data_IF_306788839085
#
_entry.id   IF_306788839085
#
_cell.length_a   1.000
_cell.length_b   1.000
_cell.length_c   1.000
_cell.angle_alpha   90.00
_cell.angle_beta   90.00
_cell.angle_gamma   90.00
#
_symmetry.space_group_name_H-M   'P 1'
#
loop_
_entity.id
_entity.type
_entity.pdbx_description
1 polymer ?
#
# COMPACT_ATOMS: atom_id res chain seq x y z
N UNK A 1 -7.90 2.31 8.92
CA UNK A 1 -7.10 0.85 9.59
C UNK A 1 -7.16 1.42 11.22
N UNK A 2 -5.92 2.44 11.49
CA UNK A 2 -6.31 2.95 12.81
C UNK A 2 -7.36 3.34 13.27
N UNK A 3 -7.96 4.05 12.89
CA UNK A 3 -9.44 4.47 13.41
C UNK A 3 -10.48 3.59 13.39
N UNK A 4 -10.34 2.24 12.95
CA UNK A 4 -10.70 0.60 12.72
C UNK A 4 -10.32 0.28 14.16
N UNK A 5 -9.15 0.12 14.22
CA UNK A 5 -8.71 -0.58 15.39
C UNK A 5 -9.11 -0.18 16.66
N UNK A 6 -9.17 1.69 17.01
CA UNK A 6 -9.76 1.94 18.08
C UNK A 6 -11.25 1.60 18.60
N UNK A 7 -11.86 1.77 17.35
CA UNK A 7 -13.04 2.19 17.64
C UNK A 7 -14.32 1.29 16.80
N UNK A 8 -13.68 0.49 16.33
CA UNK A 8 -14.70 -0.86 15.83
C UNK A 8 -14.14 -2.45 16.31
N UNK A 9 -13.18 -2.60 16.41
CA UNK A 9 -12.45 -3.93 16.32
C UNK A 9 -12.62 -4.41 17.94
N UNK A 10 -13.53 -5.09 17.85
CA UNK A 10 -13.87 -5.62 19.28
C UNK A 10 -12.04 -6.27 20.18
N UNK A 11 -12.02 -6.51 21.36
CA UNK A 11 -10.50 -6.98 21.98
C UNK A 11 -10.16 -8.52 21.40
N UNK A 12 -11.31 -9.39 21.37
CA UNK A 12 -10.80 -10.65 20.31
C UNK A 12 -10.76 -10.45 19.00
N UNK A 13 -10.94 -9.64 18.18
CA UNK A 13 -10.47 -9.35 16.87
C UNK A 13 -9.46 -8.63 16.62
N UNK A 14 -8.94 -7.69 18.01
CA UNK A 14 -7.35 -7.67 17.56
C UNK A 14 -6.75 -7.85 18.14
N UNK A 15 -6.90 -9.30 19.40
CA UNK A 15 -5.88 -10.55 19.47
C UNK A 15 -5.71 -11.69 18.36
N UNK A 16 -6.95 -11.94 17.38
CA UNK A 16 -6.95 -12.63 16.49
C UNK A 16 -5.60 -11.84 15.28
N UNK A 17 -6.03 -10.32 15.36
CA UNK A 17 -5.09 -9.96 13.98
C UNK A 17 -3.44 -10.27 15.02
N UNK A 18 -3.40 -9.64 15.77
CA UNK A 18 -1.85 -9.89 16.66
C UNK A 18 -1.25 -10.88 16.52
N UNK A 19 -2.05 -11.92 16.66
CA UNK A 19 -1.90 -13.32 17.00
C UNK A 19 -1.07 -13.96 15.33
N UNK A 20 -2.40 -13.50 14.58
CA UNK A 20 -1.97 -13.75 13.06
C UNK A 20 -0.84 -12.84 12.56
N UNK A 21 -0.29 -12.07 13.05
CA UNK A 21 0.91 -11.30 12.93
C UNK A 21 2.09 -11.81 13.74
N UNK A 22 1.92 -12.53 14.67
CA UNK A 22 2.98 -13.41 15.30
C UNK A 22 3.67 -11.98 15.83
N UNK A 23 2.84 -10.62 16.29
CA UNK A 23 3.58 -9.57 16.95
C UNK A 23 3.64 -9.71 18.54
N UNK A 24 4.54 -8.46 18.89
CA UNK A 24 5.19 -8.31 20.08
C UNK A 24 4.67 -8.19 21.22
N UNK A 25 3.55 -7.19 20.78
CA UNK A 25 2.49 -6.91 21.96
C UNK A 25 1.28 -6.57 20.35
N UNK A 26 0.02 -5.82 21.35
CA UNK A 26 -0.99 -5.32 20.41
C UNK A 26 -0.82 -3.92 19.82
N UNK A 27 -0.10 -3.31 20.32
CA UNK A 27 0.91 -1.84 20.09
C UNK A 27 1.31 -2.34 18.78
N UNK A 28 2.31 -3.15 18.74
CA UNK A 28 3.27 -3.29 17.89
C UNK A 28 2.37 -3.97 16.42
N UNK A 29 1.17 -4.83 16.67
CA UNK A 29 0.24 -5.30 15.56
C UNK A 29 -0.54 -3.61 15.16
N UNK A 30 -1.14 -3.09 16.19
CA UNK A 30 -1.42 -1.95 15.58
C UNK A 30 -1.05 -0.78 14.92
N UNK A 31 -0.16 -0.76 14.72
CA UNK A 31 1.33 -0.16 13.73
C UNK A 31 1.53 -0.64 12.79
N UNK A 32 2.09 -1.75 12.81
CA UNK A 32 2.36 -2.63 11.85
C UNK A 32 0.54 -2.88 10.93
N UNK A 33 0.10 -2.91 11.43
CA UNK A 33 -1.65 -2.95 10.72
C UNK A 33 -1.91 -1.70 10.28
N UNK A 34 -1.83 -0.47 10.99
CA UNK A 34 -1.87 0.60 10.09
C UNK A 34 -1.32 1.28 8.89
N UNK A 35 0.11 0.41 8.85
CA UNK A 35 1.26 0.94 8.42
C UNK A 35 1.09 0.05 6.85
N UNK A 36 0.80 -1.36 7.16
CA UNK A 36 0.87 -2.03 6.16
C UNK A 36 -0.82 -1.88 5.26
N UNK A 37 -1.72 -1.75 6.02
CA UNK A 37 -2.90 -0.85 4.78
C UNK A 37 -2.79 0.03 5.01
N UNK A 38 -1.54 1.24 5.11
CA UNK A 38 -1.51 2.09 4.41
C UNK A 38 -0.66 2.16 3.38
N UNK A 39 0.49 1.20 3.26
CA UNK A 39 1.22 0.67 2.50
C UNK A 39 0.90 -0.36 0.97
N UNK A 40 -0.68 -1.21 1.13
CA UNK A 40 -1.64 -1.72 0.32
C UNK A 40 -1.34 -1.70 -1.25
N UNK A 41 -1.49 -0.32 -1.36
CA UNK A 41 -1.66 0.18 -2.98
C UNK A 41 -0.31 1.23 -3.39
N UNK A 42 0.65 0.54 -2.98
CA UNK A 42 1.74 1.13 -3.11
C UNK A 42 2.50 0.99 -4.35
N UNK A 43 2.05 -0.72 -5.26
CA UNK A 43 2.34 -0.91 -6.49
C UNK A 43 1.42 -0.02 -7.46
N UNK A 44 0.41 1.14 -7.06
CA UNK A 44 0.23 1.71 -8.08
C UNK A 44 0.86 2.82 -8.34
N UNK A 45 2.15 3.22 -7.79
CA UNK A 45 3.15 3.90 -7.90
C UNK A 45 4.38 3.43 -9.09
N UNK A 46 3.71 3.07 -9.82
CA UNK A 46 4.79 2.23 -10.73
C UNK A 46 4.51 2.83 -12.62
N UNK A 47 5.25 2.67 -13.89
CA UNK A 47 4.98 3.16 -14.93
C UNK A 47 3.91 3.15 -15.58
N UNK A 48 3.23 1.81 -15.79
CA UNK A 48 2.05 1.67 -16.88
C UNK A 48 0.71 1.84 -15.83
N UNK A 49 0.85 2.26 -14.64
CA UNK A 49 -0.35 2.44 -13.77
C UNK A 49 -0.58 4.12 -13.87
N UNK A 50 0.88 4.59 -14.21
CA UNK A 50 0.70 6.16 -14.09
C UNK A 50 0.11 6.54 -15.49
N UNK A 51 0.53 5.82 -16.34
CA UNK A 51 0.28 6.18 -17.65
C UNK A 51 -1.48 5.86 -18.04
N UNK A 52 -2.18 4.84 -17.37
CA UNK A 52 -2.94 4.27 -17.55
C UNK A 52 -4.62 5.05 -16.90
N UNK A 53 -3.76 6.57 -16.70
CA UNK A 53 -5.09 7.88 -16.00
C UNK A 53 -5.88 8.10 -16.98
N UNK A 54 -5.59 7.92 -18.52
CA UNK A 54 -6.39 8.32 -19.30
C UNK A 54 -7.17 7.12 -20.07
N UNK A 55 -6.78 5.56 -19.74
CA UNK A 55 -7.24 5.01 -20.74
C UNK A 55 -8.78 4.10 -20.06
N UNK A 56 -8.92 4.38 -18.98
CA UNK A 56 -10.06 3.67 -18.00
C UNK A 56 -11.53 4.06 -18.85
N UNK A 57 -12.01 5.29 -19.18
CA UNK A 57 -13.05 5.79 -19.03
C UNK A 57 -13.19 6.40 -20.68
N UNK A 58 -13.93 6.88 -21.47
CA UNK A 58 -14.74 7.59 -22.61
C UNK A 58 -13.40 8.89 -22.71
N UNK A 59 -12.83 8.96 -23.86
CA UNK A 59 -12.41 9.84 -24.16
C UNK A 59 -12.80 11.08 -24.67
N UNK A 60 -12.60 12.32 -23.54
CA UNK A 60 -13.19 13.77 -23.49
C UNK A 60 -12.73 15.02 -24.16
N UNK A 61 -12.38 15.91 -24.65
CA UNK A 61 -11.42 16.48 -24.45
C UNK A 61 -11.13 17.41 -23.35
N UNK A 62 -11.96 17.58 -22.35
CA UNK A 62 -11.75 18.06 -20.99
C UNK A 62 -10.80 16.88 -20.23
N UNK A 63 -11.17 15.41 -20.54
CA UNK A 63 -10.35 14.94 -20.21
C UNK A 63 -8.94 14.44 -20.78
N UNK A 64 -8.24 14.85 -22.13
CA UNK A 64 -7.47 14.80 -22.97
C UNK A 64 -6.76 16.13 -21.79
N UNK A 65 -7.05 17.13 -22.41
CA UNK A 65 -6.70 18.16 -21.22
C UNK A 65 -6.39 18.26 -20.12
N UNK A 66 -6.96 17.68 -19.02
CA UNK A 66 -6.56 17.66 -17.84
C UNK A 66 -5.04 16.23 -17.45
N UNK A 67 -5.07 15.79 -18.66
CA UNK A 67 -4.28 14.26 -18.75
C UNK A 67 -2.96 14.95 -19.04
N UNK A 68 -3.18 16.05 -20.13
CA UNK A 68 -2.11 16.79 -20.50
C UNK A 68 -1.29 17.76 -19.44
N UNK A 69 -2.41 18.35 -18.43
CA UNK A 69 -1.71 19.35 -17.57
C UNK A 69 -1.17 18.29 -16.09
N UNK A 70 -2.00 17.43 -15.90
CA UNK A 70 -1.53 16.42 -14.76
C UNK A 70 -0.12 15.87 -15.32
N UNK A 71 0.58 15.55 -16.51
CA UNK A 71 1.25 14.93 -17.12
C UNK A 71 2.53 16.16 -16.86
N UNK A 72 2.34 17.22 -17.30
CA UNK A 72 3.33 18.34 -17.22
C UNK A 72 3.60 18.44 -16.00
N UNK A 73 2.60 18.50 -15.19
CA UNK A 73 2.97 18.76 -13.73
C UNK A 73 3.52 17.46 -13.54
N UNK A 74 3.58 16.70 -13.35
CA UNK A 74 4.23 14.92 -12.92
C UNK A 74 5.71 15.22 -13.06
N UNK A 75 5.78 15.53 -14.57
CA UNK A 75 7.29 16.07 -15.20
C UNK A 75 7.79 16.73 -14.37
N UNK A 76 7.34 18.68 -14.20
CA UNK A 76 7.91 19.62 -13.48
C UNK A 76 8.07 18.96 -12.02
N UNK A 77 7.17 17.86 -11.56
CA UNK A 77 7.84 17.56 -10.32
C UNK A 77 8.75 16.28 -9.54
N UNK A 78 9.02 16.18 -11.32
CA UNK A 78 10.38 15.21 -11.27
C UNK A 78 9.98 13.69 -11.34
N UNK A 79 8.66 13.35 -11.51
CA UNK A 79 8.05 12.05 -12.19
C UNK A 79 8.68 11.15 -13.00
N UNK A 80 9.27 10.42 -12.93
CA UNK A 80 9.98 9.86 -13.75
C UNK A 80 9.18 9.26 -14.49
N UNK A 81 8.23 9.71 -15.54
CA UNK A 81 7.39 9.33 -16.49
C UNK A 81 7.92 8.99 -18.00
N UNK A 82 7.51 7.88 -18.28
CA UNK A 82 7.64 7.17 -19.95
C UNK A 82 7.70 8.27 -20.96
N UNK A 83 8.18 8.06 -22.15
CA UNK A 83 7.71 9.20 -22.81
C UNK A 83 6.69 8.44 -23.68
N UNK A 84 5.79 9.28 -24.45
CA UNK A 84 4.65 8.93 -25.16
C UNK A 84 4.88 7.73 -26.12
N UNK A 85 4.18 6.98 -25.92
CA UNK A 85 4.39 5.73 -26.97
C UNK A 85 5.28 3.99 -26.53
N UNK A 86 5.93 5.00 -25.34
CA UNK A 86 6.80 3.90 -25.09
C UNK A 86 7.00 2.62 -24.62
N UNK A 87 6.80 1.26 -24.78
CA UNK A 87 6.54 0.04 -24.08
C UNK A 87 6.79 -0.19 -23.03
N UNK A 88 5.48 -0.97 -22.31
CA UNK A 88 5.66 -0.69 -21.21
C UNK A 88 5.47 -2.15 -20.58
N UNK A 89 5.87 -2.61 -19.66
CA UNK A 89 5.77 -4.07 -19.25
C UNK A 89 4.64 -3.26 -18.12
N UNK A 90 3.44 -4.28 -18.21
CA UNK A 90 2.21 -4.37 -17.21
C UNK A 90 2.16 -5.26 -16.34
N UNK A 91 1.80 -5.41 -15.28
CA UNK A 91 1.50 -5.79 -14.12
C UNK A 91 0.35 -5.69 -13.20
N UNK A 92 -0.22 -6.60 -12.71
CA UNK A 92 -1.34 -5.47 -11.53
C UNK A 92 -0.57 -5.03 -10.45
N UNK A 93 -1.03 -4.05 -9.64
CA UNK A 93 -1.01 -2.94 -8.75
C UNK A 93 -0.42 -3.79 -7.47
N UNK A 94 -1.11 -4.61 -7.09
CA UNK A 94 -1.38 -5.90 -6.23
C UNK A 94 0.25 -6.73 -6.14
N UNK A 95 0.51 -7.39 -7.48
CA UNK A 95 1.69 -7.62 -7.74
C UNK A 95 2.99 -7.24 -7.20
N UNK A 96 3.09 -5.85 -8.13
CA UNK A 96 3.77 -5.00 -7.63
C UNK A 96 4.11 -4.67 -6.63
N UNK A 97 3.15 -4.07 -5.82
CA UNK A 97 3.40 -3.66 -4.15
C UNK A 97 3.54 -5.33 -3.55
N UNK A 98 3.15 -6.39 -4.09
CA UNK A 98 4.03 -7.52 -3.33
C UNK A 98 5.51 -8.10 -3.55
N UNK A 99 5.50 -7.22 -4.69
CA UNK A 99 7.33 -7.57 -5.28
C UNK A 99 7.95 -6.65 -4.08
N UNK A 100 7.92 -5.21 -4.38
CA UNK A 100 8.40 -4.10 -3.54
C UNK A 100 8.55 -4.49 -2.75
N UNK A 101 7.93 -4.55 -1.31
CA UNK A 101 7.30 -3.84 -0.46
C UNK A 101 8.36 -4.71 0.96
N UNK A 102 8.95 -5.71 0.90
CA UNK A 102 9.48 -6.30 1.28
C UNK A 102 10.93 -5.51 2.13
N UNK A 103 11.45 -5.11 0.49
CA UNK A 103 12.59 -4.00 0.17
C UNK A 103 12.47 -2.79 0.62
N UNK A 104 11.34 -2.35 0.45
CA UNK A 104 10.71 -0.82 1.66
C UNK A 104 10.79 -0.70 2.84
N UNK A 105 10.41 -2.08 3.44
CA UNK A 105 10.32 -2.27 5.03
C UNK A 105 11.41 -3.24 5.61
N UNK A 106 12.67 -3.21 4.75
CA UNK A 106 14.02 -3.69 5.30
C UNK A 106 14.56 -4.60 4.89
N UNK A 107 14.09 -5.27 3.74
CA UNK A 107 15.11 -6.71 3.33
C UNK A 107 16.14 -5.93 2.27
N UNK A 108 17.64 -5.97 2.30
CA UNK A 108 18.44 -5.55 1.71
C UNK A 108 19.03 -6.42 0.73
N UNK A 109 18.56 -7.78 0.95
CA UNK A 109 19.41 -9.10 0.14
C UNK A 109 19.67 -9.01 -1.16
N UNK A 110 20.69 -8.58 -1.36
CA UNK A 110 21.00 -8.64 -2.69
C UNK A 110 20.73 -10.00 -3.53
N UNK A 111 20.04 -9.55 -5.07
CA UNK A 111 19.88 -10.37 -5.47
C UNK A 111 18.38 -11.70 -5.63
N UNK A 112 17.65 -11.68 -4.58
CA UNK A 112 16.56 -11.87 -4.86
C UNK A 112 15.27 -11.17 -5.37
N UNK A 113 15.99 -10.86 -6.01
CA UNK A 113 14.85 -9.01 -7.04
C UNK A 113 13.66 -9.57 -7.53
N UNK A 114 13.70 -11.38 -7.73
CA UNK A 114 12.48 -11.57 -8.64
C UNK A 114 11.31 -12.45 -7.61
N UNK A 115 11.15 -11.53 -6.86
CA UNK A 115 10.25 -12.24 -5.72
C UNK A 115 9.92 -12.95 -4.99
N UNK A 116 11.53 -14.07 -4.84
CA UNK A 116 11.98 -14.86 -3.94
C UNK A 116 11.84 -14.46 -2.65
N UNK A 117 11.87 -15.57 -1.97
CA UNK A 117 11.71 -14.77 -0.86
C UNK A 117 12.86 -15.06 0.42
N UNK A 118 13.20 -13.92 1.20
CA UNK A 118 15.33 -13.51 1.23
C UNK A 118 15.23 -15.01 1.97
N UNK A 119 16.30 -15.57 2.12
CA UNK A 119 16.90 -16.55 2.69
C UNK A 119 17.13 -16.26 4.27
N UNK A 120 17.03 -15.15 4.97
CA UNK A 120 16.85 -14.69 6.17
C UNK A 120 15.99 -14.72 7.01
N UNK A 121 16.24 -15.76 7.78
CA UNK A 121 14.58 -16.41 8.22
C UNK A 121 13.78 -14.61 8.99
N UNK A 122 14.81 -14.12 9.47
CA UNK A 122 13.98 -12.34 10.31
C UNK A 122 13.28 -11.49 9.17
N UNK A 123 13.43 -12.07 7.70
CA UNK A 123 12.73 -11.28 6.84
C UNK A 123 11.79 -11.66 5.85
N UNK A 124 11.34 -13.44 6.49
CA UNK A 124 10.66 -13.88 5.65
C UNK A 124 9.02 -13.39 5.80
N UNK A 125 9.19 -12.71 7.42
CA UNK A 125 7.46 -12.44 7.28
C UNK A 125 7.59 -11.13 6.63
N UNK A 126 8.07 -10.03 6.01
CA UNK A 126 7.68 -9.48 5.63
C UNK A 126 7.28 -9.56 4.32
N UNK A 127 7.77 -10.63 3.72
CA UNK A 127 7.17 -11.71 2.51
C UNK A 127 5.64 -12.12 2.19
N UNK A 128 5.45 -12.63 3.50
CA UNK A 128 4.45 -13.22 3.80
C UNK A 128 3.21 -12.26 4.64
N UNK A 129 3.53 -11.10 4.66
CA UNK A 129 2.79 -9.98 5.04
C UNK A 129 2.67 -8.97 3.62
N UNK A 130 3.72 -9.31 2.84
CA UNK A 130 3.25 -8.86 1.21
C UNK A 130 2.27 -9.29 0.67
N UNK A 131 2.82 -11.15 0.71
CA UNK A 131 1.70 -11.75 -0.05
C UNK A 131 0.29 -11.24 0.41
N UNK A 132 0.24 -11.49 2.07
CA UNK A 132 -1.41 -11.31 2.09
C UNK A 132 -1.89 -10.07 1.96
N UNK A 133 -1.01 -9.11 1.91
CA UNK A 133 -1.66 -7.56 1.80
C UNK A 133 -2.81 -7.35 0.49
N UNK A 134 -2.62 -8.45 -0.48
CA UNK A 134 -3.38 -7.90 -1.48
C UNK A 134 -4.06 -9.44 -2.13
N UNK A 135 -4.61 -10.07 -0.97
CA UNK A 135 -5.84 -10.93 -1.26
C UNK A 135 -6.68 -10.61 -1.36
N UNK A 136 -7.07 -11.82 -2.46
CA UNK A 136 -8.45 -11.47 -2.88
C UNK A 136 -9.34 -12.98 -2.67
N UNK A 137 -10.20 -12.65 -1.77
CA UNK A 137 -10.94 -13.83 -1.28
C UNK A 137 -9.98 -15.03 -0.32
N UNK A 138 -9.56 -16.37 -0.79
CA UNK A 138 -8.82 -17.40 -0.56
C UNK A 138 -7.02 -17.66 -1.31
N UNK A 139 -7.54 -16.60 -2.78
CA UNK A 139 -6.44 -16.60 -3.20
C UNK A 139 -5.13 -16.27 -2.81
N UNK A 140 -3.91 -16.65 -2.34
CA UNK A 140 -2.47 -15.59 -1.76
C UNK A 140 -1.94 -15.89 -3.40
N UNK A 141 -1.14 -14.68 -3.62
CA UNK A 141 -0.27 -14.21 -4.97
C UNK A 141 0.83 -15.35 -5.29
N UNK A 142 0.85 -15.76 -5.91
CA UNK A 142 1.96 -16.95 -6.55
C UNK A 142 3.07 -16.11 -6.95
N UNK A 143 4.20 -16.88 -6.20
CA UNK A 143 5.57 -16.22 -6.14
C UNK A 143 6.07 -15.94 -7.56
N UNK A 144 5.47 -16.74 -8.69
CA UNK A 144 6.05 -16.80 -10.06
C UNK A 144 5.57 -15.01 -10.59
N UNK A 145 4.25 -14.73 -9.93
CA UNK A 145 3.42 -13.61 -11.01
C UNK A 145 4.19 -12.52 -9.86
N UNK A 146 4.24 -12.70 -8.64
CA UNK A 146 4.85 -11.40 -8.00
C UNK A 146 6.59 -11.40 -8.87
N UNK A 147 7.18 -12.51 -8.99
CA UNK A 147 8.91 -11.87 -9.80
C UNK A 147 8.51 -11.64 -11.01
N UNK A 148 7.25 -11.63 -11.94
CA UNK A 148 7.56 -11.33 -12.96
C UNK A 148 7.11 -9.63 -13.35
N UNK A 149 6.28 -9.25 -11.91
CA UNK A 149 5.73 -7.81 -11.72
C UNK A 149 6.63 -6.97 -11.19
N UNK A 150 7.73 -7.88 -10.75
CA UNK A 150 9.21 -6.88 -10.06
C UNK A 150 9.71 -6.23 -11.65
N UNK A 151 9.58 -7.14 -13.17
CA UNK A 151 9.95 -6.26 -14.01
C UNK A 151 9.09 -4.69 -14.57
N UNK A 152 7.79 -4.73 -14.10
CA UNK A 152 7.05 -3.78 -14.08
C UNK A 152 7.10 -2.67 -13.62
N UNK A 153 8.23 -2.77 -12.36
CA UNK A 153 7.98 -1.53 -11.26
C UNK A 153 8.67 -0.39 -11.96
N UNK A 154 9.19 -0.67 -13.18
CA UNK A 154 10.06 0.99 -13.52
C UNK A 154 11.56 0.96 -13.01
N UNK A 155 11.90 0.35 -11.83
CA UNK A 155 13.76 -0.49 -11.44
C UNK A 155 13.35 1.15 -10.33
N UNK A 156 15.05 1.72 -10.23
CA UNK A 156 15.35 2.40 -8.89
C UNK A 156 15.30 3.95 -8.91
N UNK A 157 14.25 4.21 -10.07
CA UNK A 157 13.79 5.66 -10.09
C UNK A 157 12.33 5.79 -9.58
N UNK A 158 11.80 4.59 -9.78
CA UNK A 158 10.24 4.36 -9.29
C UNK A 158 10.38 3.97 -7.94
N UNK A 159 11.24 3.47 -7.38
CA UNK A 159 11.69 3.25 -5.98
C UNK A 159 11.78 3.92 -5.08
N UNK A 160 12.49 5.41 -5.37
CA UNK A 160 12.62 6.54 -5.11
C UNK A 160 11.12 7.11 -4.00
N UNK A 161 10.65 7.26 -5.57
CA UNK A 161 9.27 7.82 -4.82
C UNK A 161 8.27 6.61 -4.20
N UNK A 162 8.67 5.34 -4.20
CA UNK A 162 7.87 4.40 -3.54
C UNK A 162 8.14 4.33 -2.16
N UNK A 163 9.62 4.49 -1.84
CA UNK A 163 10.23 4.91 -0.58
C UNK A 163 9.59 5.91 0.59
N UNK A 164 9.44 7.27 -0.66
CA UNK A 164 9.05 8.30 -0.26
C UNK A 164 7.38 8.23 0.39
N UNK A 165 6.76 7.91 -0.51
CA UNK A 165 5.40 8.07 -0.18
C UNK A 165 4.86 6.28 1.32
N UNK A 166 5.74 5.35 1.33
CA UNK A 166 6.28 4.33 2.56
C UNK A 166 7.17 5.50 3.73
N UNK A 167 7.67 6.01 3.46
CA UNK A 167 7.74 7.05 4.95
C UNK A 167 7.58 7.81 4.82
N UNK A 168 6.32 8.61 4.37
CA UNK A 168 4.79 9.15 4.71
C UNK A 168 4.57 8.44 5.25
N UNK A 169 3.79 7.58 5.10
CA UNK A 169 2.95 6.44 5.69
C UNK A 169 3.65 6.25 7.06
N UNK A 170 4.86 5.61 7.01
CA UNK A 170 5.81 5.14 8.45
C UNK A 170 5.99 6.30 9.48
N UNK A 171 5.53 7.95 8.99
CA UNK A 171 5.70 9.06 9.68
C UNK A 171 3.93 9.12 10.27
N UNK A 172 3.24 9.19 9.19
CA UNK A 172 2.14 9.14 9.81
C UNK A 172 1.15 8.24 10.52
N UNK A 173 1.81 6.72 10.26
CA UNK A 173 1.90 6.08 11.62
C UNK A 173 2.42 6.19 12.95
N UNK A 174 3.23 6.47 13.09
CA UNK A 174 4.29 6.52 14.07
C UNK A 174 5.21 5.89 14.05
N UNK A 175 5.88 4.51 13.48
CA UNK A 175 6.76 3.53 12.64
C UNK A 175 7.67 3.57 11.78
N UNK A 176 8.64 3.38 12.32
CA UNK A 176 9.95 3.25 11.66
C UNK A 176 10.01 1.56 10.59
N UNK A 177 9.71 2.31 9.18
CA UNK A 177 9.40 0.96 8.33
C UNK A 177 10.63 0.07 8.08
N UNK A 178 11.75 -0.14 8.90
CA UNK A 178 12.54 -0.60 8.70
C UNK A 178 12.66 -1.25 9.76
N UNK A 179 11.81 -1.11 10.92
CA UNK A 179 11.87 -2.05 12.42
C UNK A 179 10.34 -3.35 11.91
N UNK A 180 9.96 -2.99 10.79
CA UNK A 180 8.73 -3.89 10.61
C UNK A 180 9.34 -5.51 10.97
N UNK A 181 10.05 -5.95 10.65
CA UNK A 181 10.85 -7.55 10.72
C UNK A 181 10.82 -7.91 12.61
N UNK A 182 11.34 -7.04 12.96
CA UNK A 182 11.00 -6.87 14.92
C UNK A 182 9.91 -6.55 15.32
N UNK A 183 8.91 -6.29 14.68
CA UNK A 183 7.39 -6.06 15.48
C UNK A 183 6.43 -7.15 15.35
N UNK A 184 6.63 -8.35 13.43
CA UNK A 184 5.66 -8.76 13.09
C UNK A 184 6.60 -9.81 12.66
N UNK A 185 6.09 -11.13 12.61
CA UNK A 185 6.82 -12.52 12.61
C UNK A 185 5.46 -13.48 12.16
N UNK A 186 4.41 -13.20 11.05
CA UNK A 186 3.32 -13.80 10.42
C UNK A 186 4.12 -15.26 10.02
N UNK A 187 3.79 -16.87 10.69
CA UNK A 187 4.35 -17.70 9.80
C UNK A 187 3.80 -18.36 8.39
N UNK A 188 2.59 -17.67 8.01
CA UNK A 188 1.75 -18.06 7.25
C UNK A 188 1.39 -16.80 6.64
N UNK A 189 1.03 -16.66 5.56
CA UNK A 189 -0.06 -16.01 4.60
C UNK A 189 -1.17 -16.39 5.26
N UNK A 190 -2.19 -17.37 5.27
CA UNK A 190 -3.14 -17.88 6.01
C UNK A 190 -3.68 -17.22 7.38
N UNK A 191 -2.91 -17.13 8.38
CA UNK A 191 -2.74 -16.54 9.72
C UNK A 191 -3.28 -15.01 9.14
N UNK A 192 -2.52 -14.09 8.09
CA UNK A 192 -3.00 -12.68 7.91
C UNK A 192 -4.51 -12.79 7.23
N UNK A 193 -5.45 -13.59 7.33
CA UNK A 193 -6.47 -13.84 6.87
C UNK A 193 -7.60 -12.85 6.97
N UNK A 194 -7.73 -12.38 8.55
CA UNK A 194 -8.42 -11.10 9.64
C UNK A 194 -7.94 -9.98 9.23
N UNK A 195 -6.66 -9.83 8.84
CA UNK A 195 -6.17 -8.76 8.49
C UNK A 195 -6.32 -8.34 6.72
N UNK A 196 -6.02 -9.27 6.30
CA UNK A 196 -6.29 -9.24 4.65
C UNK A 196 -7.92 -8.55 4.44
N UNK A 197 -8.81 -9.26 4.90
CA UNK A 197 -10.11 -9.05 5.52
C UNK A 197 -10.36 -7.22 5.63
N UNK A 198 -9.73 -6.72 6.60
CA UNK A 198 -9.99 -5.56 7.49
C UNK A 198 -9.02 -4.29 6.29
N UNK A 199 -7.94 -5.18 5.67
CA UNK A 199 -7.40 -4.27 4.70
C UNK A 199 -8.14 -3.88 3.68
N UNK A 200 -9.16 -4.67 2.69
CA UNK A 200 -9.95 -4.70 1.92
C UNK A 200 -11.56 -3.70 2.24
N UNK A 201 -11.60 -4.07 3.23
CA UNK A 201 -12.87 -2.70 4.03
C UNK A 201 -12.28 -1.73 4.64
N UNK A 202 -10.88 -2.00 5.17
CA UNK A 202 -10.13 -0.01 4.63
C UNK A 202 -10.10 0.58 3.70
N UNK A 203 -9.66 -0.23 2.41
CA UNK A 203 -9.59 0.33 1.36
C UNK A 203 -11.10 0.77 0.69
N UNK A 204 -11.87 0.18 0.87
CA UNK A 204 -13.62 0.50 0.63
C UNK A 204 -14.11 1.81 1.13
N UNK A 205 -13.90 2.00 2.74
CA UNK A 205 -13.98 2.93 3.36
C UNK A 205 -12.99 4.35 2.89
N UNK A 206 -12.36 4.12 2.62
CA UNK A 206 -11.52 5.29 2.19
C UNK A 206 -11.88 5.92 0.77
N UNK A 207 -12.25 5.10 -0.06
CA UNK A 207 -13.15 5.61 -1.48
C UNK A 207 -14.18 6.36 -1.28
N UNK A 208 -15.20 5.84 -0.80
CA UNK A 208 -16.07 6.61 -0.48
C UNK A 208 -15.88 8.15 -0.22
N UNK A 209 -15.40 8.16 0.44
CA UNK A 209 -15.48 9.88 1.50
C UNK A 209 -14.41 10.52 0.55
N UNK A 210 -13.63 10.13 -0.28
CA UNK A 210 -13.25 11.07 -1.05
C UNK A 210 -13.05 11.64 -2.67
N UNK A 211 -15.03 11.38 -2.95
CA UNK A 211 -15.50 11.92 -3.93
C UNK A 211 -15.67 13.64 -3.85
N UNK A 212 -15.28 14.46 -3.80
CA UNK A 212 -15.07 16.11 -3.34
C UNK A 212 -13.35 16.58 -2.98
N UNK A 213 -12.83 15.80 -2.46
CA UNK A 213 -11.98 16.33 -1.77
C UNK A 213 -10.20 15.26 -1.98
N UNK A 214 -9.58 16.30 -3.43
CA UNK A 214 -8.58 15.60 -3.44
C UNK A 214 -7.50 16.58 -2.97
N UNK A 215 -6.19 15.72 -2.90
CA UNK A 215 -5.36 16.18 -2.08
C UNK A 215 -4.69 17.26 -3.10
N UNK A 216 -4.02 18.28 -2.42
CA UNK A 216 -3.62 19.06 -3.03
C UNK A 216 -1.92 19.11 -3.32
N UNK A 217 -1.47 19.24 -4.66
CA UNK A 217 -0.03 18.80 -4.62
C UNK A 217 0.85 20.05 -4.10
N UNK A 218 0.13 20.98 -3.40
CA UNK A 218 0.91 21.85 -2.79
C UNK A 218 0.09 21.74 -1.09
N UNK A 219 -0.51 21.23 -0.39
CA UNK A 219 -0.69 20.82 0.84
C UNK A 219 0.63 20.12 1.43
N UNK A 220 0.51 21.31 2.66
CA UNK A 220 1.28 20.61 3.85
C UNK A 220 1.06 19.32 4.06
N UNK A 221 2.48 18.86 5.18
CA UNK A 221 2.49 17.37 5.54
C UNK A 221 1.04 17.74 6.77
N UNK A 222 1.47 18.36 7.44
CA UNK A 222 0.34 18.57 8.77
C UNK A 222 -1.12 18.69 8.62
N UNK A 223 -1.29 19.28 7.43
CA UNK A 223 -2.76 19.62 7.13
C UNK A 223 -3.18 18.26 6.21
N UNK A 224 -2.45 17.62 5.29
CA UNK A 224 -2.44 16.23 4.59
C UNK A 224 -3.04 15.19 5.74
N UNK A 225 -2.06 15.24 6.45
CA UNK A 225 -2.52 14.19 7.93
C UNK A 225 -3.79 14.39 8.85
N UNK A 226 -3.92 15.74 9.12
CA UNK A 226 -5.09 15.68 9.83
C UNK A 226 -6.40 15.47 9.28
N UNK A 227 -6.30 16.16 8.00
CA UNK A 227 -7.45 15.49 6.63
C UNK A 227 -7.85 13.84 7.03
N UNK A 228 -6.93 13.76 6.46
CA UNK A 228 -6.29 11.68 6.73
C UNK A 228 -7.39 10.97 7.89
N UNK A 229 -6.62 11.84 8.98
CA UNK A 229 -7.48 11.84 10.34
C UNK A 229 -8.98 12.20 10.39
N UNK A 230 -9.32 13.25 9.42
CA UNK A 230 -10.87 13.11 9.61
C UNK A 230 -11.72 12.76 8.91
N UNK A 231 -11.07 12.41 7.91
CA UNK A 231 -11.69 11.18 6.99
C UNK A 231 -12.19 10.02 7.48
N UNK A 232 -10.63 9.46 8.33
CA UNK A 232 -10.88 8.19 8.94
C UNK A 232 -11.67 7.96 9.97
N UNK A 233 -11.94 9.18 10.76
CA UNK A 233 -13.62 9.41 11.99
C UNK A 233 -14.39 9.47 11.02
N UNK A 234 -14.64 10.02 10.18
CA UNK A 234 -15.90 10.20 8.91
C UNK A 234 -16.49 8.87 8.49
N UNK A 235 -15.69 8.33 8.16
CA UNK A 235 -15.97 7.07 7.81
C UNK A 235 -16.29 5.67 8.38
N UNK A 236 -15.64 5.58 9.30
CA UNK A 236 -15.52 5.03 10.41
C UNK A 236 -17.40 4.87 11.24
N UNK A 237 -17.18 6.47 11.33
CA UNK A 237 -18.20 6.70 12.44
C UNK A 237 -19.55 6.51 11.56
N UNK A 238 -19.42 6.26 10.55
CA UNK A 238 -20.60 5.57 9.71
C UNK A 238 -21.21 4.05 9.93
N UNK A 239 -20.13 3.25 10.17
CA UNK A 239 -20.28 2.00 10.54
C UNK A 239 -20.73 1.95 11.99
N UNK A 240 -21.05 2.51 12.51
CA UNK A 240 -21.57 2.84 13.91
C UNK A 240 -23.18 3.17 13.98
N UNK A 241 -23.33 3.90 12.82
CA UNK A 241 -24.68 4.34 13.21
C UNK A 241 -25.83 3.48 12.22
N UNK A 242 -25.67 2.54 11.47
CA UNK A 242 -25.91 1.64 10.44
C UNK A 242 -26.00 0.00 11.61
N UNK A 243 -26.20 -0.46 13.02
CA UNK A 243 -26.23 -0.97 13.61
C UNK A 243 -27.69 -1.52 14.66
#
# INVERSE_FOLDING_TARGET
MLEMWERVLSPAQRTEVAEGFGAVDERSARLAAGFLAGVSRVGHACPSQMVSFDTRQRASPDRERACAVWREQAMKAGLPLPLPGARLRHAAAEHVTAAVLPRLTGCDCPGLVDGERCRAHAHQGLYTAAYALNRQGADVLHADTVAKAYRATGGAPWDVIRMALVDAVARHVGIAAGSLPSLIRPSDPLSLTAFSGLVSQSVALSREDVAGDVASPHEDWETTTSRAHLHARSAVGRIGVGG
#
